data_IF_111155234047
#
_entry.id   IF_111155234047
#
_cell.length_a   1.000
_cell.length_b   1.000
_cell.length_c   1.000
_cell.angle_alpha   90.00
_cell.angle_beta   90.00
_cell.angle_gamma   90.00
#
_symmetry.space_group_name_H-M   'P 1'
#
loop_
_entity.id
_entity.type
_entity.pdbx_description
1 polymer ?
#
# COMPACT_ATOMS: atom_id res chain seq x y z
N UNK A 1 63.00 -23.21 -11.26
CA UNK A 1 62.76 -21.51 -10.62
C UNK A 1 62.59 -22.08 -8.98
N UNK A 2 63.39 -21.47 -8.23
CA UNK A 2 63.57 -21.36 -7.26
C UNK A 2 62.67 -21.29 -6.14
N UNK A 3 62.65 -22.14 -5.22
CA UNK A 3 61.11 -22.10 -3.93
C UNK A 3 60.39 -20.68 -3.65
N UNK A 4 61.29 -20.00 -3.48
CA UNK A 4 61.17 -18.38 -3.54
C UNK A 4 59.92 -17.89 -4.36
N UNK A 5 59.80 -18.16 -5.30
CA UNK A 5 59.30 -17.79 -6.38
C UNK A 5 57.77 -18.63 -6.34
N UNK A 6 57.72 -19.74 -6.23
CA UNK A 6 56.40 -20.10 -5.62
C UNK A 6 55.52 -19.51 -4.75
N UNK A 7 56.65 -19.47 -3.57
CA UNK A 7 56.18 -19.16 -2.34
C UNK A 7 55.23 -17.28 -2.34
N UNK A 8 55.84 -16.39 -3.69
CA UNK A 8 55.83 -15.43 -3.97
C UNK A 8 54.39 -15.69 -4.97
N UNK A 9 53.92 -16.55 -5.90
CA UNK A 9 53.16 -16.75 -6.79
C UNK A 9 51.66 -17.16 -5.99
N UNK A 10 52.21 -18.14 -4.73
CA UNK A 10 51.01 -18.36 -3.72
C UNK A 10 50.26 -16.95 -3.02
N UNK A 11 51.37 -16.34 -2.34
CA UNK A 11 51.05 -15.54 -1.55
C UNK A 11 50.00 -14.46 -2.60
N UNK A 12 50.60 -14.37 -3.67
CA UNK A 12 49.80 -13.48 -4.27
C UNK A 12 48.27 -13.80 -4.69
N UNK A 13 48.17 -15.22 -5.00
CA UNK A 13 46.82 -15.65 -5.11
C UNK A 13 45.86 -15.88 -4.13
N UNK A 14 46.46 -16.03 -3.15
CA UNK A 14 45.71 -15.51 -1.54
C UNK A 14 44.77 -14.59 -1.74
N UNK A 15 46.15 -13.80 -1.60
CA UNK A 15 45.58 -12.07 -1.88
C UNK A 15 44.40 -11.84 -2.12
N UNK A 16 44.86 -12.29 -3.98
CA UNK A 16 43.75 -11.82 -4.71
C UNK A 16 42.23 -12.46 -4.69
N UNK A 17 42.07 -13.65 -3.99
CA UNK A 17 41.06 -14.66 -3.55
C UNK A 17 40.02 -13.98 -1.91
N UNK A 18 41.29 -13.61 -1.64
CA UNK A 18 40.35 -12.81 -0.55
C UNK A 18 39.84 -11.65 -0.89
N UNK A 19 40.74 -10.63 -1.47
CA UNK A 19 40.03 -9.54 -2.14
C UNK A 19 38.88 -9.44 -3.04
N UNK A 20 38.57 -10.71 -3.62
CA UNK A 20 37.67 -11.01 -4.46
C UNK A 20 36.73 -11.39 -3.87
N UNK A 21 36.98 -12.09 -2.23
CA UNK A 21 35.76 -12.04 -1.63
C UNK A 21 35.47 -11.18 -0.85
N UNK A 22 36.24 -10.10 -0.56
CA UNK A 22 35.81 -8.62 0.15
C UNK A 22 34.92 -7.96 -0.38
N UNK A 23 35.04 -8.18 -1.35
CA UNK A 23 34.43 -7.22 -2.85
C UNK A 23 33.12 -7.79 -2.77
N UNK A 24 32.63 -8.70 -3.00
CA UNK A 24 31.54 -9.73 -3.10
C UNK A 24 30.87 -9.15 -1.87
N UNK A 25 31.18 -9.27 -0.66
CA UNK A 25 30.25 -8.54 0.46
C UNK A 25 29.86 -6.99 0.56
N UNK A 26 30.37 -6.73 -0.56
CA UNK A 26 29.87 -4.72 -0.46
C UNK A 26 28.94 -4.82 -1.55
N UNK A 27 28.13 -5.58 -2.27
CA UNK A 27 27.53 -5.34 -3.63
C UNK A 27 25.87 -5.65 -2.55
N UNK A 28 25.58 -5.55 -1.37
CA UNK A 28 24.60 -6.04 -0.70
C UNK A 28 23.86 -4.89 0.10
N UNK A 29 24.01 -3.42 -0.01
CA UNK A 29 22.93 -2.45 0.23
C UNK A 29 23.09 -1.13 0.02
N UNK A 30 22.25 -1.28 -1.33
CA UNK A 30 21.73 0.45 -1.83
C UNK A 30 20.47 -0.70 -2.51
N UNK A 31 19.86 -0.24 -1.19
CA UNK A 31 18.42 -0.23 -1.48
C UNK A 31 17.43 0.69 -0.54
N UNK A 32 17.22 1.70 -1.18
CA UNK A 32 16.66 3.07 -1.46
C UNK A 32 15.47 2.62 -0.08
N UNK A 33 15.97 3.12 1.17
CA UNK A 33 14.87 2.87 2.58
C UNK A 33 13.99 4.31 2.06
N UNK A 34 12.85 3.83 2.43
CA UNK A 34 11.39 4.30 2.58
C UNK A 34 10.41 4.91 1.51
N UNK A 35 10.26 3.59 0.64
CA UNK A 35 8.61 4.21 0.14
C UNK A 35 7.20 3.40 0.49
N UNK A 36 6.54 4.65 1.56
CA UNK A 36 5.10 4.21 1.59
C UNK A 36 4.26 3.91 0.60
N UNK A 37 3.91 2.48 0.24
CA UNK A 37 2.97 2.30 -0.92
C UNK A 37 1.23 2.30 -0.38
N UNK A 38 1.06 3.03 -0.89
CA UNK A 38 -0.49 3.51 -0.84
C UNK A 38 -0.89 2.81 -2.28
N UNK A 39 -1.68 2.05 -1.83
CA UNK A 39 -2.57 0.81 -2.97
C UNK A 39 -3.91 1.37 -2.43
N UNK A 40 -4.54 1.67 -3.56
CA UNK A 40 -5.87 2.17 -4.02
C UNK A 40 -6.72 0.49 -4.40
N UNK A 41 -7.63 0.48 -3.63
CA UNK A 41 -8.13 -1.12 -3.88
C UNK A 41 -9.96 -0.58 -4.17
N UNK A 42 -10.22 -1.41 -5.53
CA UNK A 42 -11.67 -0.94 -6.13
C UNK A 42 -12.62 -1.92 -5.75
N UNK A 43 -13.34 -1.95 -4.89
CA UNK A 43 -14.35 -3.11 -4.96
C UNK A 43 -15.38 -2.22 -5.90
N UNK A 44 -16.03 -2.82 -6.59
CA UNK A 44 -17.39 -3.12 -7.68
C UNK A 44 -18.14 -3.25 -6.65
N UNK A 45 -19.68 -3.33 -6.24
CA UNK A 45 -20.61 -3.76 -5.26
C UNK A 45 -21.76 -3.91 -6.90
N UNK A 46 -22.13 -4.87 -7.26
CA UNK A 46 -23.71 -4.72 -7.84
C UNK A 46 -24.70 -5.47 -6.98
N UNK A 47 -25.37 -4.11 -6.10
CA UNK A 47 -26.30 -4.66 -4.85
C UNK A 47 -27.08 -4.18 -5.42
N UNK A 48 -28.37 -5.16 -5.60
CA UNK A 48 -29.93 -4.86 -6.40
C UNK A 48 -31.07 -5.07 -5.10
N UNK A 49 -30.37 -4.71 -3.92
CA UNK A 49 -31.64 -4.65 -3.00
C UNK A 49 -31.67 -4.09 -1.82
N UNK A 50 -32.62 -3.62 -1.22
CA UNK A 50 -32.36 -2.14 -0.23
C UNK A 50 -32.98 -3.17 0.93
N UNK A 51 -32.32 -2.55 1.80
CA UNK A 51 -32.66 -3.11 3.48
C UNK A 51 -34.59 -2.39 3.52
N UNK A 52 -34.37 -1.38 3.36
CA UNK A 52 -35.50 -0.48 4.00
C UNK A 52 -36.05 0.25 3.00
N UNK A 53 -37.64 0.24 2.59
CA UNK A 53 -37.64 1.37 1.55
C UNK A 53 -38.96 1.79 2.23
N UNK A 54 -39.17 3.27 2.17
CA UNK A 54 -39.95 4.00 3.03
C UNK A 54 -40.59 4.82 2.07
N UNK A 55 -41.84 5.48 1.94
CA UNK A 55 -42.59 6.62 1.34
C UNK A 55 -42.37 8.19 2.67
N UNK A 56 -41.29 8.48 1.61
CA UNK A 56 -40.94 9.62 2.79
C UNK A 56 -41.78 11.43 2.58
N UNK A 57 -42.51 11.17 0.97
CA UNK A 57 -42.80 12.18 0.62
C UNK A 57 -44.01 12.05 -0.34
N UNK A 58 -45.72 12.85 -1.08
CA UNK A 58 -46.42 12.40 -2.22
C UNK A 58 -46.42 13.92 -2.47
N UNK A 59 -45.76 14.31 -3.60
CA UNK A 59 -45.95 15.94 -4.07
C UNK A 59 -47.01 15.46 -5.09
N UNK A 60 -47.86 16.60 -5.15
CA UNK A 60 -48.88 16.72 -6.63
C UNK A 60 -48.02 17.28 -7.53
N UNK A 61 -48.21 16.25 -8.59
CA UNK A 61 -47.67 17.03 -9.81
C UNK A 61 -48.87 17.16 -11.16
N UNK A 62 -48.71 18.77 -11.75
CA UNK A 62 -49.67 18.79 -12.55
C UNK A 62 -49.42 17.90 -13.92
N UNK A 63 -50.17 17.48 -14.66
CA UNK A 63 -50.45 16.55 -16.27
C UNK A 63 -51.16 16.71 -17.11
N UNK A 64 -50.83 17.75 -17.95
CA UNK A 64 -51.42 18.46 -19.24
C UNK A 64 -52.36 17.02 -19.43
N UNK A 65 -53.72 17.01 -19.98
CA UNK A 65 -53.98 15.81 -20.45
C UNK A 65 -55.29 16.79 -21.33
N UNK A 66 -55.27 15.74 -22.48
CA UNK A 66 -55.75 16.16 -23.77
C UNK A 66 -56.71 15.45 -24.09
N UNK A 67 -58.12 16.08 -23.79
CA UNK A 67 -59.18 15.21 -24.31
C UNK A 67 -59.67 15.73 -25.34
N UNK A 68 -59.87 15.15 -26.49
CA UNK A 68 -60.80 15.12 -27.78
C UNK A 68 -62.48 15.22 -27.42
N UNK A 69 -63.63 15.99 -27.39
CA UNK A 69 -64.40 16.36 -27.40
C UNK A 69 -64.70 16.97 -29.13
N UNK A 70 -65.82 15.89 -29.79
CA UNK A 70 -66.28 15.97 -31.01
C UNK A 70 -65.61 17.36 -31.85
N UNK A 71 -64.19 16.84 -31.86
CA UNK A 71 -63.88 17.66 -32.92
C UNK A 71 -62.59 18.65 -32.47
N UNK A 72 -62.81 18.80 -31.05
CA UNK A 72 -61.90 20.32 -30.35
C UNK A 72 -61.35 19.24 -29.17
N UNK A 73 -60.20 20.30 -28.91
CA UNK A 73 -58.53 19.21 -27.95
C UNK A 73 -58.87 20.46 -27.00
N UNK A 74 -59.63 19.79 -25.81
CA UNK A 74 -59.38 20.60 -24.70
C UNK A 74 -58.27 20.22 -23.91
N UNK A 75 -57.52 21.05 -23.27
CA UNK A 75 -56.44 20.92 -22.15
C UNK A 75 -56.49 20.88 -21.08
N UNK A 76 -56.75 19.89 -20.10
CA UNK A 76 -57.29 20.21 -18.59
C UNK A 76 -56.02 19.63 -17.93
N UNK A 77 -55.43 20.67 -16.80
CA UNK A 77 -54.32 19.84 -16.13
C UNK A 77 -54.94 18.80 -14.99
N UNK A 78 -54.42 17.47 -14.36
CA UNK A 78 -54.87 16.68 -13.80
C UNK A 78 -53.50 16.67 -12.71
N UNK A 79 -54.08 16.56 -11.38
CA UNK A 79 -52.84 16.27 -10.15
C UNK A 79 -52.76 14.62 -10.07
N UNK A 80 -51.20 14.25 -10.47
CA UNK A 80 -50.98 13.51 -9.69
C UNK A 80 -50.19 12.78 -8.92
N UNK A 81 -50.28 12.55 -7.72
CA UNK A 81 -50.03 11.91 -6.59
C UNK A 81 -48.47 11.03 -7.12
N UNK A 82 -47.53 12.14 -7.14
CA UNK A 82 -46.19 11.27 -7.29
C UNK A 82 -45.21 10.75 -5.65
N UNK A 83 -44.95 9.39 -5.47
CA UNK A 83 -44.76 8.74 -4.26
C UNK A 83 -43.18 9.12 -4.37
N UNK A 84 -42.63 9.59 -3.76
CA UNK A 84 -41.12 9.32 -3.16
C UNK A 84 -40.79 8.91 -2.37
N UNK A 85 -39.51 7.55 -2.56
CA UNK A 85 -39.41 6.48 -1.86
C UNK A 85 -38.20 6.93 -1.30
N UNK A 86 -37.98 6.40 -0.43
CA UNK A 86 -36.39 6.64 0.04
C UNK A 86 -35.94 5.24 0.07
N UNK A 87 -34.77 4.57 -0.47
CA UNK A 87 -33.53 3.26 -0.20
C UNK A 87 -32.94 3.19 0.56
N UNK A 88 -32.52 2.67 1.66
CA UNK A 88 -31.69 2.44 2.20
C UNK A 88 -30.83 1.41 1.84
N UNK A 89 -29.58 1.26 1.86
CA UNK A 89 -28.64 0.13 1.59
C UNK A 89 -27.43 0.09 2.44
N UNK A 90 -27.10 -0.85 3.30
CA UNK A 90 -26.41 -1.02 4.17
C UNK A 90 -25.50 -2.11 4.13
N UNK A 91 -24.52 -1.97 4.15
CA UNK A 91 -23.07 -3.18 3.62
C UNK A 91 -22.11 -2.54 5.11
N UNK A 92 -21.09 -3.93 5.30
CA UNK A 92 -20.52 -3.27 6.09
C UNK A 92 -19.51 -2.24 5.83
N UNK A 93 -19.28 -1.72 4.24
CA UNK A 93 -18.44 -1.26 4.11
C UNK A 93 -19.01 0.13 3.47
N UNK A 94 -19.94 0.29 3.07
CA UNK A 94 -20.77 1.83 3.33
C UNK A 94 -22.79 2.02 3.90
N UNK A 95 -23.42 2.97 3.87
CA UNK A 95 -24.20 3.34 4.11
C UNK A 95 -24.80 4.38 3.49
N UNK A 96 -25.42 4.26 2.52
CA UNK A 96 -26.37 5.13 1.79
C UNK A 96 -27.89 5.26 1.62
N UNK A 97 -28.60 5.96 1.56
CA UNK A 97 -29.71 6.45 1.18
C UNK A 97 -29.78 7.09 0.29
N UNK A 98 -30.82 6.69 -0.80
CA UNK A 98 -31.33 6.84 -2.04
C UNK A 98 -32.57 7.30 -2.36
N UNK A 99 -33.03 8.35 -2.47
CA UNK A 99 -34.03 9.02 -2.40
C UNK A 99 -34.77 9.47 -3.67
N UNK A 100 -36.39 9.35 -4.08
CA UNK A 100 -36.52 9.54 -5.49
C UNK A 100 -38.30 9.13 -5.86
N UNK A 101 -38.05 8.98 -7.60
CA UNK A 101 -39.51 8.62 -7.81
C UNK A 101 -38.70 7.39 -8.35
N UNK A 102 -39.24 6.08 -7.83
CA UNK A 102 -39.01 4.52 -8.02
C UNK A 102 -37.47 4.73 -7.71
N UNK A 103 -36.54 4.97 -7.10
CA UNK A 103 -35.21 5.02 -7.25
C UNK A 103 -34.90 3.69 -7.04
N UNK A 104 -33.48 3.25 -7.84
CA UNK A 104 -33.19 2.16 -7.77
C UNK A 104 -30.94 2.75 -7.74
N UNK A 105 -30.47 1.65 -6.97
CA UNK A 105 -29.36 1.58 -7.28
C UNK A 105 -28.52 0.46 -8.08
N UNK A 106 -27.92 1.32 -8.99
CA UNK A 106 -27.63 0.16 -9.97
C UNK A 106 -25.85 -0.67 -9.47
N UNK A 107 -25.14 0.52 -9.23
CA UNK A 107 -23.77 0.02 -8.77
C UNK A 107 -23.27 0.97 -8.00
N UNK A 108 -22.48 0.55 -7.14
CA UNK A 108 -21.69 1.95 -6.35
C UNK A 108 -19.88 1.12 -5.96
N UNK A 109 -18.93 1.91 -6.23
CA UNK A 109 -18.03 1.92 -6.62
C UNK A 109 -17.32 2.32 -5.03
N UNK A 110 -16.79 1.45 -4.42
CA UNK A 110 -15.88 1.98 -2.84
C UNK A 110 -14.48 1.76 -2.96
N UNK A 111 -13.76 3.06 -2.34
CA UNK A 111 -12.73 3.38 -2.67
C UNK A 111 -11.66 3.00 -1.08
N UNK A 112 -11.21 1.96 -0.60
CA UNK A 112 -10.84 2.03 0.35
C UNK A 112 -9.25 2.09 0.70
N UNK A 113 -8.96 2.75 1.63
CA UNK A 113 -7.29 2.93 1.38
C UNK A 113 -6.91 2.17 2.76
N UNK A 114 -5.94 0.74 1.78
CA UNK A 114 -4.70 -0.04 2.56
C UNK A 114 -3.84 0.37 2.47
N UNK A 115 -3.37 0.71 4.20
CA UNK A 115 -2.26 1.38 4.67
C UNK A 115 -1.01 0.17 4.72
N UNK A 116 -0.05 0.16 4.19
CA UNK A 116 0.83 -1.00 4.16
C UNK A 116 1.95 -0.10 4.64
N UNK A 117 2.33 0.02 6.88
CA UNK A 117 3.39 0.15 6.80
C UNK A 117 4.86 -1.19 7.25
N UNK A 118 5.62 -1.03 6.08
CA UNK A 118 6.42 -2.31 6.03
C UNK A 118 7.56 -1.47 7.39
N UNK A 119 7.06 -2.27 8.35
CA UNK A 119 8.12 -2.14 9.58
C UNK A 119 9.79 -2.54 8.65
N UNK A 120 10.46 -1.75 9.35
CA UNK A 120 12.16 -1.68 9.05
C UNK A 120 12.44 -2.96 9.59
N UNK A 121 12.83 -3.58 9.14
CA UNK A 121 13.98 -4.95 9.47
C UNK A 121 15.18 -3.96 10.65
N UNK A 122 14.78 -4.56 11.74
CA UNK A 122 15.57 -4.30 13.12
C UNK A 122 17.25 -4.37 12.40
N UNK A 123 18.06 -3.14 12.46
CA UNK A 123 19.24 -3.50 12.15
C UNK A 123 20.42 -4.74 12.97
N UNK A 124 21.00 -4.99 12.37
CA UNK A 124 21.45 -5.69 13.58
C UNK A 124 22.43 -5.07 14.74
N UNK A 125 22.65 -4.90 15.67
CA UNK A 125 22.80 -3.80 16.49
C UNK A 125 24.86 -4.27 16.86
N UNK A 126 25.22 -5.53 16.54
CA UNK A 126 26.17 -6.35 17.10
C UNK A 126 26.75 -6.43 16.13
N UNK A 127 28.05 -6.54 15.52
CA UNK A 127 29.06 -6.89 14.87
C UNK A 127 30.12 -7.43 15.61
N UNK A 128 30.63 -8.41 14.47
CA UNK A 128 32.17 -8.93 15.23
C UNK A 128 33.28 -8.76 13.79
N UNK A 129 34.09 -7.35 14.31
CA UNK A 129 35.18 -7.36 13.23
C UNK A 129 36.67 -7.82 13.51
N UNK A 130 37.50 -7.73 12.67
CA UNK A 130 38.84 -7.49 12.88
C UNK A 130 39.22 -5.99 13.26
N UNK A 131 40.03 -6.20 14.54
CA UNK A 131 40.82 -4.89 15.21
C UNK A 131 42.44 -4.82 14.75
N UNK A 132 42.91 -4.04 14.47
CA UNK A 132 44.05 -3.93 14.32
C UNK A 132 44.87 -2.68 14.61
N UNK A 133 46.26 -2.96 15.48
CA UNK A 133 46.68 -1.82 16.29
C UNK A 133 47.99 -1.85 16.82
N UNK A 134 48.24 -1.16 17.15
CA UNK A 134 49.85 -0.73 18.07
C UNK A 134 49.55 -1.19 19.50
N UNK A 135 50.35 -2.20 19.93
CA UNK A 135 50.44 -2.54 21.43
C UNK A 135 51.90 -2.29 22.22
N UNK A 136 51.81 -1.95 23.17
CA UNK A 136 53.17 -2.27 24.18
C UNK A 136 53.53 -3.57 24.71
N UNK A 137 54.20 -4.33 24.09
CA UNK A 137 54.49 -5.56 23.90
C UNK A 137 56.19 -5.89 25.08
N UNK A 138 56.60 -7.13 25.33
CA UNK A 138 57.69 -7.38 26.35
C UNK A 138 58.79 -6.61 25.46
N UNK A 139 59.40 -6.50 24.18
CA UNK A 139 60.19 -5.88 23.41
C UNK A 139 60.06 -4.70 22.68
N UNK A 140 58.94 -4.09 22.96
CA UNK A 140 58.51 -2.47 22.52
C UNK A 140 57.07 -3.05 21.54
N UNK A 141 56.93 -1.62 20.80
CA UNK A 141 55.41 -1.48 20.42
C UNK A 141 55.66 -2.73 19.05
N UNK A 142 54.57 -3.51 19.46
CA UNK A 142 54.58 -4.87 18.57
C UNK A 142 53.00 -4.37 17.97
N UNK A 143 52.88 -4.77 16.88
CA UNK A 143 51.71 -5.10 16.18
C UNK A 143 50.68 -6.02 16.15
N UNK A 144 49.17 -5.96 17.19
CA UNK A 144 48.78 -6.76 16.91
C UNK A 144 47.29 -6.59 16.30
N UNK A 145 46.59 -7.72 15.71
CA UNK A 145 45.88 -8.45 15.37
C UNK A 145 44.38 -9.15 16.65
N UNK A 146 43.36 -8.66 16.47
CA UNK A 146 42.55 -9.54 17.04
C UNK A 146 40.95 -9.44 16.71
N UNK A 147 40.15 -9.63 17.64
CA UNK A 147 38.76 -10.34 17.21
C UNK A 147 38.00 -9.06 18.34
N UNK A 148 37.36 -7.78 17.66
CA UNK A 148 36.61 -7.04 18.31
C UNK A 148 35.42 -6.98 18.17
N UNK A 149 34.14 -7.20 19.22
CA UNK A 149 32.81 -7.18 19.28
C UNK A 149 32.10 -5.53 19.52
N UNK A 150 31.62 -5.21 18.38
CA UNK A 150 31.63 -3.80 18.48
C UNK A 150 29.72 -3.76 18.04
N UNK A 151 29.07 -2.91 19.35
CA UNK A 151 27.61 -2.46 19.45
C UNK A 151 27.32 -0.78 18.98
N UNK A 152 26.61 -0.88 18.23
CA UNK A 152 26.11 0.39 17.24
C UNK A 152 24.87 0.57 18.38
N UNK A 153 25.42 1.72 19.17
CA UNK A 153 24.34 2.40 19.85
C UNK A 153 22.95 3.02 19.30
N UNK A 154 23.36 3.68 18.33
CA UNK A 154 22.24 4.03 17.32
C UNK A 154 22.38 3.99 15.79
#
# INVERSE_FOLDING_TARGET
>A
MKAWHIIVVLALCLLCFLAGRHTNRAGGELVGKNDTLILYDTIRYSIPYPVYETVIQTVPEMFPIYITLEGDTVREPIFVPIRITQKEYLTDDYHAWVSGYNPSLDSIDVFQKTIYITEKVKTRRWGIGLTTGYGIGRYGLSPYVGIGVYCRIW
#
